data_IF_300803679395
#
_entry.id   IF_300803679395
#
_cell.length_a   1.000
_cell.length_b   1.000
_cell.length_c   1.000
_cell.angle_alpha   90.00
_cell.angle_beta   90.00
_cell.angle_gamma   90.00
#
_symmetry.space_group_name_H-M   'P 1'
#
loop_
_entity.id
_entity.type
_entity.pdbx_description
1 polymer ?
#
# COMPACT_ATOMS: atom_id res chain seq x y z
N UNK A 1 8.16 7.39 9.06
CA UNK A 1 6.74 7.66 9.21
C UNK A 1 6.48 8.74 8.34
N UNK A 2 6.00 8.67 7.14
CA UNK A 2 5.48 9.59 6.22
C UNK A 2 4.12 9.22 5.91
N UNK A 3 3.06 10.14 6.36
CA UNK A 3 1.88 9.58 6.37
C UNK A 3 1.26 10.79 4.81
N UNK A 4 1.05 10.03 3.73
CA UNK A 4 0.02 10.92 2.91
C UNK A 4 -1.46 10.46 2.78
N UNK A 5 -2.18 11.39 2.02
CA UNK A 5 -3.27 11.21 1.64
C UNK A 5 -3.66 9.71 1.13
N UNK A 6 -4.66 9.62 0.75
CA UNK A 6 -5.00 7.82 0.22
C UNK A 6 -4.87 8.45 -1.08
N UNK A 7 -5.08 9.36 -1.38
CA UNK A 7 -5.24 10.35 -2.72
C UNK A 7 -3.84 10.27 -3.61
N UNK A 8 -3.43 10.81 -2.82
CA UNK A 8 -1.67 10.70 -2.95
C UNK A 8 -0.72 9.82 -3.17
N UNK A 9 -1.01 9.07 -2.56
CA UNK A 9 -0.78 7.55 -2.55
C UNK A 9 -0.80 6.63 -3.74
N UNK A 10 -2.18 6.70 -4.18
CA UNK A 10 -2.19 6.23 -5.48
C UNK A 10 -2.24 6.82 -6.51
N UNK A 11 -1.46 8.00 -6.67
CA UNK A 11 -1.11 8.77 -7.84
C UNK A 11 0.35 8.48 -7.45
N UNK A 12 1.04 8.52 -6.14
CA UNK A 12 2.52 8.11 -6.02
C UNK A 12 2.91 6.77 -6.64
N UNK A 13 1.88 5.90 -6.03
CA UNK A 13 2.22 4.23 -6.15
C UNK A 13 2.04 4.21 -7.67
N UNK A 14 0.78 4.87 -8.12
CA UNK A 14 0.53 4.20 -9.79
C UNK A 14 0.45 5.50 -10.23
N UNK A 15 1.38 6.23 -11.41
CA UNK A 15 1.60 7.28 -11.56
C UNK A 15 1.16 7.02 -13.28
N UNK A 16 1.08 5.98 -13.32
CA UNK A 16 0.57 5.59 -15.15
C UNK A 16 -1.20 5.44 -15.05
N UNK A 17 -1.85 5.24 -13.56
CA UNK A 17 -3.33 5.03 -13.77
C UNK A 17 -3.88 3.84 -13.79
N UNK A 18 -3.11 3.09 -13.81
CA UNK A 18 -3.24 1.56 -13.43
C UNK A 18 -3.39 0.65 -12.74
N UNK A 19 -3.35 1.62 -11.53
CA UNK A 19 -3.87 1.68 -10.36
C UNK A 19 -5.58 1.18 -9.84
N UNK A 20 -5.65 0.69 -8.47
CA UNK A 20 -7.24 0.62 -8.53
C UNK A 20 -8.01 1.53 -8.11
N UNK A 21 -9.23 1.64 -8.31
CA UNK A 21 -9.94 2.95 -8.08
C UNK A 21 -10.12 2.98 -6.83
N UNK A 22 -10.26 4.46 -6.43
CA UNK A 22 -10.67 5.13 -4.90
C UNK A 22 -11.45 4.51 -3.85
N UNK A 23 -12.52 3.93 -4.78
CA UNK A 23 -13.16 3.36 -3.72
C UNK A 23 -13.03 1.72 -3.39
N UNK A 24 -11.99 1.26 -4.34
CA UNK A 24 -11.30 0.11 -4.34
C UNK A 24 -10.07 -0.08 -2.95
N UNK A 25 -9.58 1.17 -2.94
CA UNK A 25 -8.27 1.64 -1.92
C UNK A 25 -8.95 1.83 -0.44
N UNK A 26 -10.17 2.08 -0.93
CA UNK A 26 -11.02 2.71 0.27
C UNK A 26 -11.69 1.50 1.23
N UNK A 27 -11.55 0.42 0.47
CA UNK A 27 -12.68 -0.82 0.69
C UNK A 27 -11.06 -1.44 1.58
N UNK A 28 -10.17 -1.78 1.27
CA UNK A 28 -8.58 -2.28 1.48
C UNK A 28 -8.37 -1.61 2.61
N UNK A 29 -8.24 -0.74 2.54
CA UNK A 29 -8.06 0.64 4.19
C UNK A 29 -9.18 -0.23 5.30
N UNK A 30 -10.63 -0.29 4.75
CA UNK A 30 -11.24 -0.73 5.49
C UNK A 30 -11.21 -2.42 6.19
N UNK A 31 -10.73 -2.82 5.08
CA UNK A 31 -10.44 -4.95 5.58
C UNK A 31 -9.10 -4.65 6.16
N UNK A 32 -8.22 -4.04 6.31
CA UNK A 32 -6.69 -4.20 7.01
C UNK A 32 -5.69 -4.61 5.74
N UNK A 33 -6.36 -4.70 4.34
CA UNK A 33 -5.45 -5.49 3.07
C UNK A 33 -4.70 -4.32 2.95
N UNK A 34 -4.71 -2.95 3.27
CA UNK A 34 -3.50 -1.74 2.84
C UNK A 34 -2.40 -1.29 3.74
N UNK A 35 -1.94 -2.34 3.80
CA UNK A 35 -0.62 -2.12 4.96
C UNK A 35 -0.56 -0.35 5.08
N UNK A 36 -0.44 0.21 6.47
CA UNK A 36 0.12 1.54 6.80
C UNK A 36 -1.31 2.47 6.35
N UNK A 37 -2.00 1.51 6.25
CA UNK A 37 -3.50 2.40 6.65
C UNK A 37 -4.08 2.83 7.12
N UNK A 38 -4.22 4.25 7.67
CA UNK A 38 -4.54 4.92 9.05
C UNK A 38 -5.75 5.92 8.60
N UNK A 39 -6.63 5.88 9.26
CA UNK A 39 -8.41 6.66 9.40
C UNK A 39 -7.72 7.93 10.30
N UNK A 40 -7.80 9.75 9.95
CA UNK A 40 -7.80 10.21 10.41
C UNK A 40 -9.18 11.17 10.61
N UNK A 41 -9.67 11.51 11.71
CA UNK A 41 -10.85 11.78 11.28
C UNK A 41 -12.16 11.03 10.32
N UNK A 42 -12.22 11.73 9.50
CA UNK A 42 -12.77 11.06 8.11
C UNK A 42 -12.56 10.58 7.00
N UNK A 43 -10.91 10.90 7.26
CA UNK A 43 -9.92 10.61 5.75
C UNK A 43 -9.33 9.41 6.20
N UNK A 44 -8.70 8.94 5.17
CA UNK A 44 -7.98 7.95 5.02
C UNK A 44 -6.28 8.64 4.55
N UNK A 45 -5.44 8.03 5.08
CA UNK A 45 -4.28 8.22 5.18
C UNK A 45 -2.95 6.88 5.12
N UNK A 46 -2.27 6.75 4.23
CA UNK A 46 -1.43 5.72 4.14
C UNK A 46 0.37 5.95 4.40
N UNK A 47 0.72 5.22 5.74
CA UNK A 47 2.21 5.51 5.99
C UNK A 47 3.14 5.00 4.96
N UNK A 48 3.47 5.70 4.25
CA UNK A 48 4.10 5.11 2.66
C UNK A 48 5.34 4.08 3.07
N UNK A 49 5.91 4.27 4.35
CA UNK A 49 7.38 3.57 4.77
C UNK A 49 6.85 2.23 5.21
N UNK A 50 5.73 2.18 5.78
CA UNK A 50 5.21 0.98 5.88
C UNK A 50 4.53 0.13 4.50
N UNK A 51 3.39 0.98 4.24
CA UNK A 51 3.44 0.55 2.43
C UNK A 51 4.59 0.31 1.26
N UNK A 52 5.35 0.69 1.64
CA UNK A 52 6.61 0.12 1.07
C UNK A 52 7.43 -1.32 1.53
N UNK A 53 7.31 -1.48 2.26
CA UNK A 53 8.02 -2.56 3.29
C UNK A 53 7.16 -3.69 2.71
N UNK A 54 5.88 -3.62 2.05
CA UNK A 54 4.92 -4.76 2.42
C UNK A 54 4.32 -4.57 0.98
N UNK A 55 4.56 -5.62 -0.50
CA UNK A 55 3.90 -5.30 -1.30
C UNK A 55 2.28 -5.71 -1.06
N UNK A 56 1.47 -6.41 -0.07
CA UNK A 56 0.06 -6.32 0.35
C UNK A 56 -0.26 -7.35 -0.15
N UNK A 57 0.50 -8.65 -1.18
CA UNK A 57 -0.08 -9.63 -1.68
C UNK A 57 0.88 -10.83 -1.10
N UNK A 58 0.14 -11.72 -0.65
CA UNK A 58 1.29 -12.75 0.18
C UNK A 58 2.09 -13.84 -1.16
N UNK A 59 1.08 -13.76 -2.11
CA UNK A 59 1.95 -14.40 -3.10
C UNK A 59 3.28 -13.92 -3.74
N UNK A 60 2.76 -12.43 -3.88
CA UNK A 60 4.12 -11.62 -4.06
C UNK A 60 5.30 -12.06 -3.41
N UNK A 61 5.13 -11.78 -1.77
CA UNK A 61 5.67 -11.55 -1.10
C UNK A 61 6.43 -13.24 -0.81
N UNK A 62 5.91 -14.52 -1.12
CA UNK A 62 6.28 -15.56 -0.83
C UNK A 62 7.21 -15.74 -2.42
N UNK A 63 6.75 -15.51 -3.74
CA UNK A 63 7.83 -14.96 -4.61
C UNK A 63 8.82 -14.44 -4.62
N UNK A 64 8.83 -13.15 -4.01
CA UNK A 64 9.61 -12.43 -3.49
C UNK A 64 11.02 -13.19 -2.47
N UNK A 65 10.33 -13.81 -1.68
CA UNK A 65 11.00 -14.86 -0.82
C UNK A 65 11.63 -16.15 -1.29
N UNK A 66 11.46 -16.25 -2.65
CA UNK A 66 11.63 -17.82 -3.38
C UNK A 66 12.76 -16.99 -4.54
N UNK A 67 12.52 -15.88 -4.70
CA UNK A 67 13.53 -15.51 -5.68
C UNK A 67 14.59 -14.56 -4.97
N UNK A 68 15.22 -14.80 -3.59
CA UNK A 68 16.58 -14.80 -3.21
C UNK A 68 17.36 -13.58 -3.33
N UNK A 69 16.14 -12.60 -2.88
CA UNK A 69 17.28 -10.67 -2.64
C UNK A 69 17.61 -10.88 -1.25
N UNK A 70 18.33 -11.37 -0.70
CA UNK A 70 19.27 -11.74 0.41
C UNK A 70 20.46 -11.37 0.02
N UNK A 71 21.34 -10.98 -0.18
CA UNK A 71 22.77 -10.24 -0.38
C UNK A 71 23.00 -10.86 0.85
N UNK A 72 24.18 -11.58 0.71
CA UNK A 72 25.32 -11.79 2.23
C UNK A 72 26.16 -10.33 1.55
#
# INVERSE_FOLDING_TARGET
MRLISLENYRKTKFPFGDGPSMGSLRRQCRSGDLAGARKEGKLWYVDIDVASSTSGDPLVEQVLSEIGFYDT
#
